data_IF_053943984672
#
_entry.id   IF_053943984672
#
_cell.length_a   1.000
_cell.length_b   1.000
_cell.length_c   1.000
_cell.angle_alpha   90.00
_cell.angle_beta   90.00
_cell.angle_gamma   90.00
#
_symmetry.space_group_name_H-M   'P 1'
#
loop_
_entity.id
_entity.type
_entity.pdbx_description
1 polymer ?
#
# COMPACT_ATOMS: atom_id res chain seq x y z
N UNK A 1 16.08 -37.19 -35.19
CA UNK A 1 16.59 -36.39 -33.65
C UNK A 1 18.38 -36.10 -33.87
N UNK A 2 18.85 -37.41 -33.83
CA UNK A 2 20.21 -36.73 -33.53
C UNK A 2 20.83 -36.23 -34.50
N UNK A 3 20.63 -35.88 -35.95
CA UNK A 3 21.30 -35.03 -37.04
C UNK A 3 20.68 -33.07 -36.61
N UNK A 4 19.62 -32.91 -36.00
CA UNK A 4 19.20 -31.84 -35.33
C UNK A 4 20.14 -31.73 -34.34
N UNK A 5 20.39 -32.25 -33.53
CA UNK A 5 20.81 -31.99 -32.05
C UNK A 5 22.35 -32.08 -32.13
N UNK A 6 22.80 -32.57 -33.20
CA UNK A 6 24.35 -32.50 -33.57
C UNK A 6 24.79 -31.43 -34.28
N UNK A 7 23.88 -31.10 -34.81
CA UNK A 7 23.57 -29.17 -35.67
C UNK A 7 23.43 -28.67 -34.61
N UNK A 8 22.59 -28.65 -33.97
CA UNK A 8 22.67 -27.01 -32.79
C UNK A 8 23.72 -27.48 -31.85
N UNK A 9 24.51 -28.32 -31.81
CA UNK A 9 25.52 -28.26 -30.90
C UNK A 9 26.92 -27.69 -31.67
N UNK A 10 26.69 -27.93 -33.47
CA UNK A 10 27.70 -27.11 -33.85
C UNK A 10 27.42 -25.29 -33.93
N UNK A 11 26.13 -25.42 -34.07
CA UNK A 11 25.37 -23.91 -34.00
C UNK A 11 25.80 -23.28 -32.83
N UNK A 12 25.74 -23.94 -31.39
CA UNK A 12 25.70 -22.96 -30.57
C UNK A 12 27.78 -23.03 -29.84
N UNK A 13 28.70 -24.45 -30.28
CA UNK A 13 30.35 -23.94 -30.42
C UNK A 13 30.27 -23.00 -31.72
N UNK A 14 30.06 -22.78 -32.19
CA UNK A 14 30.19 -21.51 -33.55
C UNK A 14 30.16 -20.25 -32.83
N UNK A 15 28.77 -20.17 -32.13
CA UNK A 15 28.19 -18.98 -31.50
C UNK A 15 29.75 -18.55 -29.99
N UNK A 16 29.63 -19.30 -29.93
CA UNK A 16 31.01 -19.45 -28.53
C UNK A 16 32.45 -19.53 -28.64
N UNK A 17 32.93 -19.47 -30.28
CA UNK A 17 33.60 -19.53 -30.54
C UNK A 17 34.18 -17.62 -31.73
N UNK A 18 33.17 -17.43 -31.52
CA UNK A 18 32.51 -16.15 -32.22
C UNK A 18 32.88 -16.32 -33.67
N UNK A 19 32.10 -17.24 -34.11
CA UNK A 19 32.14 -17.41 -35.75
C UNK A 19 30.55 -16.76 -35.66
N UNK A 20 30.40 -15.83 -35.98
CA UNK A 20 29.17 -15.12 -36.07
C UNK A 20 28.37 -15.51 -37.10
N UNK A 21 28.77 -15.19 -38.05
CA UNK A 21 27.78 -15.57 -39.46
C UNK A 21 27.75 -17.10 -39.64
N UNK A 22 28.46 -17.68 -39.35
CA UNK A 22 28.86 -19.30 -39.37
C UNK A 22 27.63 -19.99 -38.26
N UNK A 23 27.40 -19.32 -37.14
CA UNK A 23 26.46 -19.52 -36.13
C UNK A 23 25.21 -19.12 -36.81
N UNK A 24 25.17 -18.18 -37.59
CA UNK A 24 23.57 -17.58 -37.73
C UNK A 24 23.26 -18.54 -38.90
N UNK A 25 24.35 -18.74 -40.00
CA UNK A 25 23.64 -19.61 -40.73
C UNK A 25 23.17 -21.18 -40.53
N UNK A 26 23.93 -21.58 -39.31
CA UNK A 26 24.07 -23.17 -38.59
C UNK A 26 22.45 -23.02 -38.05
N UNK A 27 21.97 -21.94 -37.49
CA UNK A 27 20.96 -21.52 -36.23
C UNK A 27 19.69 -21.66 -37.68
N UNK A 28 19.74 -20.92 -38.72
CA UNK A 28 19.14 -21.04 -39.91
C UNK A 28 18.92 -22.00 -40.03
N UNK A 29 19.72 -23.26 -40.67
CA UNK A 29 19.59 -24.35 -41.32
C UNK A 29 18.67 -25.25 -40.28
N UNK A 30 18.99 -25.06 -38.75
CA UNK A 30 18.10 -26.11 -37.89
C UNK A 30 17.01 -25.77 -38.02
N UNK A 31 16.66 -24.54 -37.86
CA UNK A 31 15.04 -23.61 -37.93
C UNK A 31 14.24 -24.11 -39.32
N UNK A 32 14.92 -24.81 -40.36
CA UNK A 32 13.91 -25.60 -40.93
C UNK A 32 13.26 -27.07 -40.73
N UNK A 33 13.97 -27.62 -39.17
CA UNK A 33 13.04 -29.03 -38.84
C UNK A 33 11.88 -27.98 -37.95
N UNK A 34 10.78 -28.52 -38.01
CA UNK A 34 9.63 -28.07 -37.00
C UNK A 34 10.01 -27.91 -35.51
N UNK A 35 10.62 -29.04 -35.71
CA UNK A 35 11.11 -29.14 -33.85
C UNK A 35 11.95 -27.87 -33.31
N UNK A 36 12.74 -27.64 -34.46
CA UNK A 36 13.57 -26.01 -34.01
C UNK A 36 12.92 -24.89 -33.64
N UNK A 37 11.81 -24.99 -34.88
CA UNK A 37 11.10 -23.87 -34.66
C UNK A 37 10.02 -23.19 -33.68
N UNK A 38 9.99 -25.07 -32.80
CA UNK A 38 8.64 -24.52 -31.47
C UNK A 38 9.84 -24.70 -30.05
N UNK A 39 10.78 -23.85 -30.35
CA UNK A 39 12.28 -24.26 -29.47
C UNK A 39 12.67 -22.79 -29.07
N UNK A 40 12.17 -22.38 -28.06
CA UNK A 40 12.85 -20.44 -28.34
C UNK A 40 14.17 -20.92 -28.16
N UNK A 41 15.15 -21.27 -27.74
CA UNK A 41 16.50 -21.34 -27.28
C UNK A 41 17.42 -21.05 -29.11
N UNK A 42 16.75 -22.23 -29.54
CA UNK A 42 17.28 -21.65 -30.93
C UNK A 42 16.56 -20.72 -31.66
N UNK A 43 15.64 -19.76 -31.54
CA UNK A 43 15.72 -18.67 -32.06
C UNK A 43 16.45 -17.70 -31.32
N UNK A 44 16.99 -17.54 -29.76
CA UNK A 44 17.51 -17.01 -29.02
C UNK A 44 18.66 -17.39 -29.78
N UNK A 45 19.46 -18.12 -29.73
CA UNK A 45 20.62 -18.69 -30.07
C UNK A 45 20.67 -17.72 -31.68
N UNK A 46 20.05 -17.80 -33.03
CA UNK A 46 19.90 -17.04 -33.71
C UNK A 46 20.17 -15.65 -33.68
N UNK A 47 19.24 -15.22 -32.77
CA UNK A 47 19.27 -13.60 -32.25
C UNK A 47 20.70 -13.30 -31.83
N UNK A 48 21.17 -13.97 -31.15
CA UNK A 48 22.69 -13.74 -30.02
C UNK A 48 23.99 -13.72 -31.71
N UNK A 49 23.47 -14.60 -32.80
CA UNK A 49 24.40 -14.76 -33.91
C UNK A 49 24.19 -14.35 -35.26
N UNK A 50 23.25 -13.11 -34.95
CA UNK A 50 23.23 -11.98 -35.87
C UNK A 50 23.29 -11.03 -35.54
N UNK A 51 23.12 -10.76 -33.85
CA UNK A 51 23.55 -9.46 -33.48
C UNK A 51 25.35 -9.57 -33.43
N UNK A 52 25.45 -10.82 -33.50
CA UNK A 52 27.58 -10.74 -32.89
C UNK A 52 27.72 -10.74 -34.37
N UNK A 53 26.96 -11.04 -35.70
CA UNK A 53 27.19 -10.75 -37.52
C UNK A 53 26.98 -8.72 -37.88
N UNK A 54 26.59 -8.16 -36.99
CA UNK A 54 25.83 -6.66 -36.69
C UNK A 54 24.85 -6.97 -37.81
N UNK A 55 24.10 -8.16 -38.01
CA UNK A 55 22.69 -7.79 -38.48
C UNK A 55 21.85 -7.71 -37.54
N UNK A 56 20.94 -6.29 -37.19
CA UNK A 56 20.26 -5.99 -36.34
C UNK A 56 19.10 -6.28 -36.72
N UNK A 57 18.56 -6.43 -37.68
CA UNK A 57 17.07 -6.65 -38.15
C UNK A 57 17.36 -8.06 -37.77
N UNK A 58 17.72 -9.20 -38.50
CA UNK A 58 17.67 -10.42 -38.18
C UNK A 58 17.70 -11.08 -36.37
N UNK A 59 18.39 -10.20 -35.96
CA UNK A 59 18.74 -9.87 -34.54
C UNK A 59 16.75 -9.63 -33.60
N UNK A 60 16.83 -8.75 -34.06
CA UNK A 60 15.06 -8.63 -33.43
C UNK A 60 13.77 -9.13 -34.02
N UNK A 61 14.33 -9.68 -35.29
CA UNK A 61 13.00 -10.87 -35.66
C UNK A 61 13.27 -12.32 -35.14
N UNK A 62 14.37 -13.11 -34.59
CA UNK A 62 14.71 -13.68 -34.10
C UNK A 62 14.16 -13.86 -32.65
N UNK A 63 14.87 -12.86 -31.70
CA UNK A 63 14.39 -12.61 -30.56
C UNK A 63 13.11 -12.37 -30.25
N UNK A 64 12.28 -11.73 -31.31
CA UNK A 64 10.99 -11.48 -31.10
C UNK A 64 10.13 -12.86 -31.24
N UNK A 65 10.87 -14.12 -32.19
CA UNK A 65 9.83 -15.18 -32.12
C UNK A 65 10.60 -15.97 -31.31
N UNK A 66 11.75 -15.44 -30.59
CA UNK A 66 12.08 -16.27 -28.45
C UNK A 66 10.81 -16.01 -27.86
N UNK A 67 10.13 -14.47 -28.18
CA UNK A 67 10.16 -14.17 -27.33
C UNK A 67 7.88 -14.54 -27.20
N UNK A 68 8.17 -14.71 -28.53
CA UNK A 68 6.48 -15.58 -29.19
C UNK A 68 6.43 -16.41 -28.11
N UNK A 69 7.27 -17.51 -28.53
CA UNK A 69 7.35 -18.76 -27.54
C UNK A 69 7.52 -19.03 -26.00
N UNK A 70 8.14 -18.21 -25.92
CA UNK A 70 8.76 -17.96 -24.47
C UNK A 70 9.09 -16.55 -23.75
N UNK A 71 7.36 -15.73 -23.47
CA UNK A 71 7.00 -13.98 -23.20
C UNK A 71 8.11 -13.67 -21.98
N UNK A 72 8.20 -14.71 -20.96
CA UNK A 72 9.34 -14.82 -20.05
C UNK A 72 10.57 -14.91 -19.71
N UNK A 73 11.06 -15.19 -20.91
CA UNK A 73 12.49 -15.36 -20.94
C UNK A 73 13.48 -14.85 -20.68
N UNK A 74 13.83 -14.93 -19.65
CA UNK A 74 14.98 -13.54 -19.08
C UNK A 74 15.79 -13.07 -20.01
N UNK A 75 17.07 -13.70 -20.72
CA UNK A 75 17.45 -13.52 -21.82
C UNK A 75 17.04 -13.15 -22.91
N UNK A 76 15.78 -13.61 -23.54
CA UNK A 76 15.15 -13.16 -24.75
C UNK A 76 14.75 -11.93 -24.66
N UNK A 77 14.61 -11.51 -23.66
CA UNK A 77 13.95 -10.34 -22.46
C UNK A 77 14.75 -8.96 -22.73
N UNK A 78 15.92 -9.62 -22.26
CA UNK A 78 17.28 -8.89 -21.99
C UNK A 78 17.71 -8.05 -23.25
N UNK A 79 18.39 -9.03 -23.88
CA UNK A 79 18.69 -9.05 -25.69
C UNK A 79 17.87 -7.87 -26.12
N UNK A 80 16.37 -8.04 -26.16
CA UNK A 80 15.90 -7.41 -26.80
C UNK A 80 15.64 -5.86 -26.67
N UNK A 81 15.88 -5.79 -25.20
CA UNK A 81 15.75 -3.78 -24.49
C UNK A 81 17.13 -3.91 -25.08
N UNK A 82 18.49 -4.81 -24.71
CA UNK A 82 19.98 -3.92 -25.62
C UNK A 82 19.88 -3.85 -26.94
N UNK A 83 19.14 -4.26 -27.81
CA UNK A 83 18.62 -4.01 -28.92
C UNK A 83 18.51 -2.94 -29.73
N UNK A 84 17.26 -2.84 -28.70
CA UNK A 84 16.14 -1.42 -28.83
C UNK A 84 16.91 -0.61 -28.30
N UNK A 85 18.09 -0.01 -26.81
CA UNK A 85 18.55 1.04 -26.51
C UNK A 85 19.75 1.28 -27.39
N UNK A 86 20.58 0.27 -28.18
CA UNK A 86 21.48 0.91 -29.24
C UNK A 86 21.03 1.34 -30.53
N UNK A 87 19.73 1.13 -30.88
CA UNK A 87 18.99 1.74 -32.11
C UNK A 87 18.09 2.91 -31.63
N UNK A 88 18.68 3.61 -30.14
CA UNK A 88 17.52 4.49 -30.20
C UNK A 88 16.12 4.23 -29.57
N UNK A 89 15.53 3.25 -29.57
CA UNK A 89 13.92 3.17 -29.23
C UNK A 89 13.96 3.23 -27.95
N UNK A 90 14.89 4.14 -27.12
CA UNK A 90 14.95 3.28 -25.23
C UNK A 90 13.63 3.57 -24.41
N UNK A 91 12.38 4.05 -24.97
CA UNK A 91 11.16 4.14 -24.72
C UNK A 91 10.77 2.51 -24.31
N UNK A 92 10.85 2.03 -25.94
CA UNK A 92 10.27 0.30 -25.53
C UNK A 92 11.12 -0.34 -25.35
N UNK A 93 12.44 0.39 -24.95
CA UNK A 93 13.44 -0.94 -24.91
C UNK A 93 13.44 -0.66 -23.11
N UNK A 94 12.67 -0.02 -22.34
CA UNK A 94 12.20 0.27 -20.89
C UNK A 94 11.37 -0.70 -20.62
N UNK A 95 10.08 -0.75 -21.58
CA UNK A 95 9.41 -2.27 -21.22
C UNK A 95 9.83 -3.46 -21.20
N UNK A 96 11.03 -3.77 -22.08
CA UNK A 96 11.53 -5.16 -22.20
C UNK A 96 12.72 -5.05 -20.80
N UNK A 97 13.26 -3.94 -20.58
CA UNK A 97 14.26 -3.72 -19.37
C UNK A 97 13.25 -4.30 -17.58
N UNK A 98 12.53 -3.56 -17.78
CA UNK A 98 11.14 -4.03 -17.03
C UNK A 98 10.70 -5.42 -16.30
N UNK A 99 10.09 -5.67 -17.95
CA UNK A 99 9.98 -7.45 -17.93
C UNK A 99 11.11 -8.17 -17.40
N UNK A 100 12.55 -8.22 -18.09
CA UNK A 100 13.44 -8.52 -17.40
C UNK A 100 13.96 -8.33 -15.66
N UNK A 101 14.00 -7.36 -15.68
CA UNK A 101 13.68 -6.83 -13.73
C UNK A 101 12.66 -7.73 -13.04
N UNK A 102 11.28 -7.64 -13.45
CA UNK A 102 10.38 -8.40 -12.97
C UNK A 102 10.81 -10.07 -12.58
N UNK A 103 11.30 -10.80 -13.45
CA UNK A 103 11.81 -11.93 -13.71
C UNK A 103 13.08 -12.13 -13.09
N UNK A 104 13.83 -10.88 -13.19
CA UNK A 104 14.94 -11.17 -12.30
C UNK A 104 14.95 -11.10 -10.72
N UNK A 105 13.93 -10.29 -10.06
CA UNK A 105 13.33 -10.46 -8.80
C UNK A 105 12.62 -11.70 -8.56
N UNK A 106 12.01 -12.37 -9.22
CA UNK A 106 10.89 -13.55 -8.86
C UNK A 106 11.70 -15.13 -9.23
N UNK A 107 12.31 -14.92 -10.21
CA UNK A 107 13.31 -15.92 -9.98
C UNK A 107 15.05 -15.93 -9.30
N UNK A 108 14.72 -16.82 -7.77
CA UNK A 108 16.27 -16.57 -7.00
C UNK A 108 17.36 -17.68 -8.06
N UNK A 109 16.94 -18.33 -8.64
CA UNK A 109 17.91 -19.36 -9.21
C UNK A 109 18.33 -18.64 -11.02
N UNK A 110 18.13 -17.39 -11.31
CA UNK A 110 18.32 -16.65 -12.18
C UNK A 110 20.05 -16.98 -12.68
N UNK A 111 20.26 -17.60 -14.00
CA UNK A 111 22.30 -17.60 -14.03
C UNK A 111 22.93 -16.23 -13.59
N UNK A 112 23.82 -16.48 -13.05
CA UNK A 112 24.71 -15.76 -12.81
C UNK A 112 25.58 -14.24 -13.39
N UNK A 113 25.35 -14.69 -14.74
CA UNK A 113 25.67 -13.63 -16.10
C UNK A 113 24.52 -13.06 -16.08
N UNK A 114 23.45 -13.01 -15.69
CA UNK A 114 21.92 -12.32 -16.16
C UNK A 114 22.12 -11.68 -15.08
N UNK A 115 21.87 -12.23 -13.84
CA UNK A 115 22.00 -11.41 -12.44
C UNK A 115 23.23 -10.49 -12.34
N UNK A 116 24.16 -10.54 -13.31
CA UNK A 116 25.09 -9.13 -12.71
C UNK A 116 24.43 -8.17 -14.00
N UNK A 117 23.65 -8.18 -14.72
CA UNK A 117 23.26 -7.10 -15.18
C UNK A 117 21.97 -6.59 -14.88
N UNK A 118 21.39 -6.53 -14.03
CA UNK A 118 20.40 -6.18 -12.86
C UNK A 118 20.60 -4.86 -12.89
N UNK A 119 21.70 -4.34 -12.30
CA UNK A 119 21.87 -2.86 -12.28
C UNK A 119 22.34 -1.95 -13.48
N UNK A 120 22.59 -2.44 -14.00
CA UNK A 120 22.79 -1.87 -15.57
C UNK A 120 21.31 -1.63 -16.71
N UNK A 121 20.84 -2.82 -16.24
CA UNK A 121 19.14 -2.83 -16.83
C UNK A 121 18.07 -1.96 -15.88
N UNK A 122 18.05 -1.59 -14.49
CA UNK A 122 17.56 -0.72 -13.60
C UNK A 122 18.05 -0.08 -14.01
N UNK A 123 19.43 1.15 -14.20
CA UNK A 123 19.71 2.39 -14.56
C UNK A 123 19.13 2.40 -15.97
N UNK A 124 18.82 2.25 -17.06
CA UNK A 124 18.88 2.46 -17.87
C UNK A 124 17.01 1.89 -18.09
N UNK A 125 16.27 1.73 -17.78
CA UNK A 125 14.74 1.72 -17.28
C UNK A 125 14.42 3.04 -16.68
N UNK A 126 14.99 3.25 -15.06
CA UNK A 126 14.78 4.80 -14.74
C UNK A 126 15.93 5.81 -15.16
N UNK A 127 16.29 5.68 -16.33
CA UNK A 127 16.52 6.59 -16.65
C UNK A 127 15.78 7.56 -18.49
N UNK A 128 15.19 6.38 -18.45
CA UNK A 128 13.84 6.97 -19.17
C UNK A 128 12.58 7.13 -18.29
N UNK A 129 12.41 6.43 -17.81
CA UNK A 129 11.60 6.97 -16.38
C UNK A 129 11.68 8.43 -16.06
N UNK A 130 13.11 8.88 -15.82
CA UNK A 130 12.85 9.97 -15.26
C UNK A 130 13.10 10.89 -16.65
N UNK A 131 13.43 11.03 -17.34
CA UNK A 131 13.34 11.55 -18.90
C UNK A 131 11.84 11.85 -19.19
N UNK A 132 10.87 10.42 -19.07
CA UNK A 132 9.26 10.90 -19.22
C UNK A 132 8.40 11.66 -17.95
N UNK A 133 9.18 11.54 -16.83
CA UNK A 133 8.95 12.13 -15.78
C UNK A 133 9.23 14.22 -16.04
N UNK A 134 10.64 14.04 -16.80
CA UNK A 134 10.88 15.26 -16.79
C UNK A 134 10.18 16.05 -18.30
N UNK A 135 10.05 15.45 -19.00
CA UNK A 135 9.19 16.00 -20.06
C UNK A 135 7.59 16.01 -19.09
N UNK A 136 6.62 15.27 -18.81
CA UNK A 136 5.74 15.49 -18.26
C UNK A 136 5.57 16.83 -17.05
N UNK A 137 6.79 16.93 -16.34
CA UNK A 137 6.67 18.02 -15.56
C UNK A 137 7.11 19.34 -16.44
N UNK A 138 7.56 19.19 -17.45
CA UNK A 138 7.38 20.40 -18.37
C UNK A 138 6.06 20.66 -19.00
N UNK A 139 5.34 19.98 -19.16
CA UNK A 139 3.84 20.07 -19.92
C UNK A 139 2.94 20.91 -18.84
N UNK A 140 2.87 19.80 -17.39
CA UNK A 140 2.33 20.58 -16.54
C UNK A 140 2.73 22.06 -16.00
N UNK A 141 3.93 22.63 -16.19
CA UNK A 141 4.48 23.77 -15.91
C UNK A 141 3.86 24.95 -17.61
N UNK A 142 4.09 24.02 -18.18
CA UNK A 142 3.61 24.89 -19.88
C UNK A 142 2.37 24.90 -19.67
N UNK A 143 1.37 23.96 -19.57
CA UNK A 143 -0.39 23.85 -19.25
C UNK A 143 -0.89 24.61 -17.83
N UNK A 144 0.13 25.46 -17.04
CA UNK A 144 -0.22 26.45 -15.74
C UNK A 144 -1.01 25.32 -15.35
N UNK A 145 -0.77 24.21 -15.23
CA UNK A 145 -1.49 23.38 -14.50
C UNK A 145 -0.87 23.07 -13.11
N UNK A 146 -0.86 24.14 -12.12
CA UNK A 146 -0.12 24.66 -10.79
C UNK A 146 -1.40 24.03 -9.45
N UNK A 147 -1.24 23.85 -8.25
CA UNK A 147 -1.98 23.45 -7.48
C UNK A 147 -2.58 24.38 -6.94
N UNK A 148 -2.50 25.80 -7.10
CA UNK A 148 -3.54 27.33 -6.92
C UNK A 148 -4.74 27.20 -7.91
N UNK A 149 -4.33 26.87 -9.22
CA UNK A 149 -5.55 27.05 -10.01
C UNK A 149 -6.19 25.27 -10.27
N UNK A 150 -6.12 24.07 -10.12
CA UNK A 150 -5.96 23.02 -10.26
C UNK A 150 -6.86 22.44 -8.83
N UNK A 151 -5.98 22.38 -8.15
CA UNK A 151 -6.92 22.26 -6.31
C UNK A 151 -6.03 20.99 -5.84
N UNK A 152 -6.16 20.71 -4.55
CA UNK A 152 -5.31 19.64 -4.08
C UNK A 152 -5.87 18.45 -4.52
N UNK A 153 -6.61 17.66 -4.84
CA UNK A 153 -6.98 16.54 -5.25
C UNK A 153 -6.07 16.18 -6.66
N UNK A 154 -6.14 17.49 -7.78
CA UNK A 154 -5.56 17.09 -9.10
C UNK A 154 -4.38 16.98 -9.15
N UNK A 155 -3.54 17.71 -7.56
CA UNK A 155 -1.76 17.55 -7.45
C UNK A 155 -2.11 16.34 -7.29
N UNK A 156 -2.83 15.68 -6.22
CA UNK A 156 -2.22 14.28 -5.63
C UNK A 156 -3.23 13.11 -7.15
N UNK A 157 -3.59 13.38 -7.78
CA UNK A 157 -4.06 12.22 -8.98
C UNK A 157 -2.65 12.34 -9.94
N UNK A 158 -2.35 13.84 -10.26
CA UNK A 158 -0.49 13.56 -10.69
C UNK A 158 0.32 13.28 -9.85
N UNK A 159 0.66 13.67 -8.61
CA UNK A 159 1.70 12.72 -8.17
C UNK A 159 1.29 11.37 -8.34
N UNK A 160 0.14 10.63 -7.94
CA UNK A 160 -0.31 9.07 -8.10
C UNK A 160 0.29 8.80 -9.68
N UNK A 161 -0.20 9.38 -10.75
CA UNK A 161 0.34 9.06 -11.87
C UNK A 161 1.48 9.27 -12.61
N UNK A 162 2.84 10.04 -11.36
CA UNK A 162 4.06 10.13 -11.71
C UNK A 162 4.36 9.23 -10.77
N UNK A 163 4.03 8.35 -9.80
CA UNK A 163 4.71 7.55 -9.02
C UNK A 163 5.35 7.97 -7.59
N UNK A 164 4.96 9.80 -7.37
CA UNK A 164 5.54 10.58 -6.09
C UNK A 164 4.92 9.48 -4.99
N UNK A 165 3.54 9.47 -5.29
CA UNK A 165 2.72 8.63 -4.24
C UNK A 165 2.23 7.54 -4.70
N UNK A 166 1.51 6.66 -3.95
CA UNK A 166 0.75 5.37 -4.29
C UNK A 166 -0.84 5.66 -3.96
N UNK A 167 -1.59 4.96 -4.44
CA UNK A 167 -3.21 4.87 -4.06
C UNK A 167 -3.27 3.78 -3.13
N UNK A 168 -4.01 4.42 -2.01
CA UNK A 168 -4.06 3.89 -1.19
C UNK A 168 -5.73 3.12 -0.85
N UNK A 169 -6.05 2.01 -1.89
CA UNK A 169 -7.60 1.35 -1.37
C UNK A 169 -8.10 1.23 -0.46
N UNK A 170 -9.39 1.40 0.11
CA UNK A 170 -10.28 0.91 1.39
C UNK A 170 -9.87 -0.85 1.09
N UNK A 171 -9.88 -1.40 2.31
CA UNK A 171 -8.88 -2.95 2.63
C UNK A 171 -9.65 -3.10 3.88
N UNK A 172 -11.18 -3.28 4.28
CA UNK A 172 -11.68 -3.61 5.69
C UNK A 172 -11.95 -4.73 5.73
N UNK A 173 -10.83 -5.68 6.70
CA UNK A 173 -10.47 -6.80 7.08
C UNK A 173 -12.11 -7.60 7.03
N UNK A 174 -13.57 -7.35 7.69
CA UNK A 174 -14.40 -7.70 7.68
C UNK A 174 -16.07 -7.53 6.82
N UNK A 175 -16.36 -6.20 6.42
CA UNK A 175 -17.02 -5.79 5.53
C UNK A 175 -16.74 -4.67 4.74
N UNK A 176 -17.10 -4.83 3.58
CA UNK A 176 -16.75 -3.80 2.62
C UNK A 176 -18.39 -3.43 2.35
N UNK A 177 -18.47 -1.75 2.37
CA UNK A 177 -19.42 -1.12 2.14
C UNK A 177 -19.08 -0.71 0.40
N UNK A 178 -19.92 -0.75 -0.63
CA UNK A 178 -19.29 -0.55 -1.73
C UNK A 178 -19.68 1.23 -2.12
N UNK A 179 -19.23 2.09 -2.82
CA UNK A 179 -19.32 3.30 -3.59
C UNK A 179 -19.33 3.99 -2.74
N UNK A 180 -18.81 3.99 -1.06
CA UNK A 180 -18.62 5.03 -0.50
C UNK A 180 -17.07 5.93 -0.78
N UNK A 181 -16.74 7.38 -1.00
CA UNK A 181 -15.54 8.06 -1.34
C UNK A 181 -14.39 7.51 -0.24
N UNK A 182 -13.52 7.39 -1.66
CA UNK A 182 -12.14 7.26 -0.86
C UNK A 182 -11.59 8.45 0.00
N UNK A 183 -11.71 8.81 0.92
CA UNK A 183 -11.36 9.79 2.03
C UNK A 183 -10.71 9.66 2.73
N UNK A 184 -9.14 10.35 3.26
CA UNK A 184 -8.39 9.83 4.08
C UNK A 184 -8.48 10.12 5.39
N UNK A 185 -8.37 11.38 5.32
CA UNK A 185 -9.42 12.65 6.46
C UNK A 185 -10.46 13.31 6.04
N UNK A 186 -11.00 13.13 6.72
CA UNK A 186 -12.66 14.34 6.67
C UNK A 186 -12.23 15.44 7.01
N UNK A 187 -12.76 16.07 6.75
CA UNK A 187 -12.85 18.19 7.21
C UNK A 187 -14.16 18.01 8.35
N UNK A 188 -13.89 18.23 9.72
CA UNK A 188 -14.32 18.36 10.63
C UNK A 188 -15.32 19.37 10.92
N UNK A 189 -15.52 20.24 9.62
CA UNK A 189 -16.58 21.25 9.73
C UNK A 189 -17.39 21.13 8.85
N UNK A 190 -17.48 19.66 8.08
CA UNK A 190 -18.65 19.47 8.04
C UNK A 190 -19.42 18.48 8.67
N UNK A 191 -19.07 18.29 10.47
CA UNK A 191 -19.77 17.38 11.32
C UNK A 191 -19.97 18.18 12.74
N UNK A 192 -21.43 19.11 12.54
CA UNK A 192 -21.95 19.59 13.42
C UNK A 192 -21.85 19.78 14.73
N UNK A 193 -22.00 18.37 15.17
CA UNK A 193 -21.16 18.46 16.61
C UNK A 193 -19.53 18.37 16.79
N UNK A 194 -19.29 18.79 16.03
CA UNK A 194 -17.29 18.94 16.12
C UNK A 194 -17.04 19.94 17.47
N UNK A 195 -17.69 21.32 16.83
CA UNK A 195 -17.42 22.12 18.03
C UNK A 195 -17.82 22.32 19.29
N UNK A 196 -18.55 21.54 19.85
CA UNK A 196 -19.08 21.42 20.68
C UNK A 196 -18.84 20.35 21.62
N UNK A 197 -18.18 19.44 20.99
CA UNK A 197 -17.13 18.05 21.82
C UNK A 197 -15.77 18.90 21.70
N UNK A 198 -14.82 19.31 20.61
CA UNK A 198 -13.61 20.33 21.39
C UNK A 198 -14.14 21.09 22.03
N UNK A 199 -15.00 22.22 22.50
CA UNK A 199 -14.90 22.91 23.39
C UNK A 199 -14.96 21.89 24.50
N UNK A 200 -15.53 21.07 24.61
CA UNK A 200 -15.71 20.23 26.01
C UNK A 200 -14.16 19.58 26.56
N UNK A 201 -13.08 20.22 25.59
CA UNK A 201 -12.00 19.02 25.72
C UNK A 201 -11.23 19.18 27.06
N UNK A 202 -10.86 20.59 27.52
CA UNK A 202 -10.17 21.05 28.95
C UNK A 202 -11.28 20.10 30.02
N UNK A 203 -12.37 19.58 29.95
CA UNK A 203 -13.28 19.26 30.93
C UNK A 203 -12.99 17.71 31.17
N UNK A 204 -12.82 17.31 29.92
CA UNK A 204 -12.56 16.15 29.31
C UNK A 204 -11.21 15.24 30.00
N UNK A 205 -10.24 16.13 30.10
CA UNK A 205 -8.85 16.03 30.04
C UNK A 205 -8.92 16.25 31.90
N UNK A 206 -9.21 16.89 31.96
CA UNK A 206 -9.29 17.47 33.71
C UNK A 206 -10.24 15.78 34.55
N UNK A 207 -11.31 15.29 33.73
CA UNK A 207 -11.51 13.84 34.71
C UNK A 207 -10.52 12.84 33.87
N UNK A 208 -9.98 12.36 33.05
CA UNK A 208 -8.77 11.69 32.63
C UNK A 208 -7.49 11.88 33.51
N UNK A 209 -7.25 13.44 33.88
CA UNK A 209 -6.30 13.25 34.93
C UNK A 209 -6.84 12.88 36.05
N UNK A 210 -7.65 13.28 36.63
CA UNK A 210 -7.70 13.02 37.91
C UNK A 210 -8.35 11.82 38.10
N UNK A 211 -8.37 10.74 37.17
CA UNK A 211 -8.36 9.35 37.04
C UNK A 211 -6.80 8.72 36.92
N UNK A 212 -5.89 9.54 36.19
CA UNK A 212 -4.73 9.05 36.09
C UNK A 212 -3.87 9.19 37.34
N UNK A 213 -4.08 10.53 38.18
CA UNK A 213 -3.71 10.50 39.31
C UNK A 213 -3.91 9.02 40.14
N UNK A 214 -4.98 8.87 40.21
CA UNK A 214 -5.66 7.81 41.31
C UNK A 214 -4.59 6.16 40.84
N UNK A 215 -3.95 6.43 39.99
CA UNK A 215 -3.83 4.95 39.24
C UNK A 215 -3.90 3.74 38.57
N UNK A 216 -5.25 4.30 37.71
CA UNK A 216 -5.98 3.19 37.28
C UNK A 216 -5.59 2.81 36.25
N UNK A 217 -5.18 1.09 36.06
CA UNK A 217 -4.49 0.99 34.79
C UNK A 217 -5.20 1.09 33.43
N UNK A 218 -4.55 1.04 32.21
CA UNK A 218 -5.17 0.89 30.91
C UNK A 218 -5.17 -0.25 31.12
N UNK A 219 -5.70 -1.21 30.02
CA UNK A 219 -5.93 -2.54 29.69
C UNK A 219 -5.27 -2.34 28.50
N UNK A 220 -3.86 -3.75 27.68
CA UNK A 220 -4.05 -3.55 26.50
C UNK A 220 -5.04 -3.24 25.43
N UNK A 221 -4.83 -2.45 24.54
CA UNK A 221 -5.42 -2.23 23.39
C UNK A 221 -5.74 -3.31 22.50
N UNK A 222 -4.97 -4.44 21.78
CA UNK A 222 -5.12 -5.36 21.54
C UNK A 222 -4.92 -6.24 22.28
N UNK A 223 -5.62 -6.81 22.69
CA UNK A 223 -5.50 -8.74 23.21
C UNK A 223 -6.08 -9.57 22.53
N UNK A 224 -4.72 -10.16 22.47
CA UNK A 224 -5.33 -12.04 22.25
C UNK A 224 -6.36 -12.58 22.91
N UNK A 225 -6.79 -13.39 22.51
CA UNK A 225 -8.02 -14.14 23.44
C UNK A 225 -7.17 -15.43 22.74
N UNK A 226 -7.38 -16.56 23.65
CA UNK A 226 -7.23 -17.58 23.49
C UNK A 226 -7.69 -19.01 22.50
N UNK A 227 -8.82 -18.55 22.20
CA UNK A 227 -10.02 -18.78 21.14
C UNK A 227 -10.10 -18.03 19.44
N UNK A 228 -8.78 -17.47 19.75
CA UNK A 228 -8.78 -16.76 18.05
C UNK A 228 -7.58 -16.44 17.75
N UNK A 229 -6.81 -17.33 16.84
CA UNK A 229 -5.66 -17.09 16.04
C UNK A 229 -5.40 -15.93 16.00
N UNK A 230 -4.18 -14.91 16.37
CA UNK A 230 -3.55 -13.91 16.27
C UNK A 230 -3.06 -14.04 14.53
N UNK A 231 -3.83 -13.28 13.79
CA UNK A 231 -3.37 -12.83 12.49
C UNK A 231 -2.56 -12.28 12.08
N UNK A 232 -1.74 -11.00 12.88
CA UNK A 232 -0.69 -10.25 12.66
C UNK A 232 0.49 -10.18 13.42
N UNK A 233 1.28 -10.07 13.51
CA UNK A 233 2.78 -10.65 13.87
C UNK A 233 3.11 -8.59 14.59
N UNK A 234 1.86 -8.39 14.96
CA UNK A 234 2.01 -6.86 15.08
C UNK A 234 3.13 -6.45 16.62
N UNK A 235 4.13 -6.24 17.07
CA UNK A 235 4.75 -6.06 18.27
C UNK A 235 3.72 -5.88 18.90
N UNK A 236 2.66 -5.13 19.28
CA UNK A 236 2.02 -4.24 20.31
C UNK A 236 0.52 -5.41 20.97
N UNK A 237 0.75 -6.93 20.21
CA UNK A 237 -0.31 -7.27 20.74
C UNK A 237 0.16 -7.38 22.40
N UNK A 238 -0.70 -7.62 23.71
CA UNK A 238 -0.47 -8.11 24.71
C UNK A 238 0.69 -7.19 25.15
N UNK A 239 0.78 -5.96 24.76
CA UNK A 239 1.99 -4.78 25.57
C UNK A 239 1.04 -3.50 25.99
N UNK A 240 1.04 -3.09 26.99
CA UNK A 240 0.98 -1.64 27.74
C UNK A 240 0.94 -0.59 27.78
N UNK A 241 2.06 -0.53 26.33
CA UNK A 241 2.75 0.26 25.67
C UNK A 241 1.47 1.08 24.62
N UNK A 242 0.39 0.27 24.01
CA UNK A 242 -0.51 0.84 23.63
C UNK A 242 -2.16 0.14 24.51
N UNK A 243 -2.28 1.27 25.81
CA UNK A 243 -3.32 1.10 26.43
C UNK A 243 -4.44 1.52 26.10
N UNK A 244 -5.96 1.02 26.44
CA UNK A 244 -7.47 1.37 26.70
C UNK A 244 -8.11 1.39 27.73
N UNK A 245 -8.68 2.51 27.70
CA UNK A 245 -9.98 2.60 29.33
C UNK A 245 -11.34 3.36 28.21
N UNK A 246 -11.79 2.00 28.33
CA UNK A 246 -13.01 1.85 27.44
C UNK A 246 -14.05 3.08 28.76
N UNK A 247 -14.51 3.34 27.69
CA UNK A 247 -16.08 4.46 28.25
C UNK A 247 -17.50 3.37 27.81
N UNK A 248 -17.37 3.31 26.35
CA UNK A 248 -18.16 1.93 26.03
C UNK A 248 -17.01 1.15 25.29
N UNK A 249 -17.50 -0.10 25.79
CA UNK A 249 -16.75 -1.59 24.79
C UNK A 249 -18.13 -2.53 24.72
N UNK A 250 -17.47 -2.17 23.22
CA UNK A 250 -18.71 -3.03 22.24
C UNK A 250 -20.53 -3.02 22.36
N UNK A 251 -20.57 -1.78 22.92
CA UNK A 251 -21.93 -1.11 22.81
C UNK A 251 -22.37 -0.70 24.39
N UNK A 252 -21.93 -1.33 25.01
CA UNK A 252 -21.75 -1.53 26.61
C UNK A 252 -21.00 -0.40 27.31
N UNK A 253 -21.99 1.05 27.90
CA UNK A 253 -21.13 1.53 29.22
C UNK A 253 -20.74 1.15 30.47
N UNK A 254 -19.32 1.13 30.61
CA UNK A 254 -18.65 0.80 31.51
C UNK A 254 -18.74 1.33 32.83
N UNK A 255 -19.03 0.22 33.84
CA UNK A 255 -19.19 1.41 34.94
C UNK A 255 -18.61 1.84 35.34
N UNK A 256 -16.85 1.85 35.14
CA UNK A 256 -15.94 3.01 35.62
C UNK A 256 -16.12 3.84 34.74
N UNK A 257 -16.98 3.81 33.71
CA UNK A 257 -16.99 5.19 32.95
C UNK A 257 -18.09 6.45 33.61
N UNK A 258 -19.12 5.48 34.42
CA UNK A 258 -20.29 6.78 35.16
C UNK A 258 -19.98 7.29 36.21
N UNK A 259 -18.81 6.59 37.29
CA UNK A 259 -18.45 7.05 38.20
C UNK A 259 -17.54 8.27 38.01
N UNK A 260 -16.75 7.80 37.05
CA UNK A 260 -15.46 9.21 36.77
C UNK A 260 -15.84 9.79 35.79
N UNK A 261 -16.42 9.81 34.48
CA UNK A 261 -16.59 10.48 33.65
C UNK A 261 -17.62 10.95 33.61
N UNK A 262 -18.40 11.64 33.94
CA UNK A 262 -19.79 12.35 33.54
C UNK A 262 -20.01 13.69 33.14
N UNK A 263 -19.00 14.39 32.80
CA UNK A 263 -19.11 15.61 31.93
C UNK A 263 -18.54 15.21 30.62
N UNK A 264 -17.67 13.98 30.67
CA UNK A 264 -17.20 13.63 28.87
C UNK A 264 -18.29 12.84 28.46
N UNK A 265 -19.04 11.86 29.34
CA UNK A 265 -20.49 10.80 28.86
C UNK A 265 -21.63 12.11 28.39
N UNK A 266 -21.70 13.54 29.02
CA UNK A 266 -22.34 14.60 28.83
C UNK A 266 -22.23 15.12 27.37
N UNK A 267 -21.24 15.36 27.10
CA UNK A 267 -20.22 16.08 26.27
C UNK A 267 -20.16 14.77 24.87
N UNK A 268 -20.37 14.05 24.75
CA UNK A 268 -20.08 12.79 24.31
C UNK A 268 -22.19 12.40 23.14
N UNK A 269 -22.90 13.18 24.12
CA UNK A 269 -24.43 12.79 23.28
C UNK A 269 -24.65 13.30 22.75
N UNK A 270 -24.11 14.06 21.86
CA UNK A 270 -24.47 14.45 20.61
C UNK A 270 -23.77 13.96 19.49
N UNK A 271 -23.01 13.22 19.74
CA UNK A 271 -22.06 12.39 18.79
C UNK A 271 -22.71 11.35 18.16
N UNK A 272 -22.82 10.90 16.36
CA UNK A 272 -23.98 10.29 15.80
C UNK A 272 -23.04 9.14 15.81
N UNK A 273 -23.28 7.96 17.27
CA UNK A 273 -22.14 6.51 17.36
C UNK A 273 -22.27 5.66 16.05
N UNK A 274 -21.71 5.01 15.44
CA UNK A 274 -21.75 4.17 14.90
C UNK A 274 -21.97 2.72 15.90
N UNK A 275 -23.33 2.84 15.92
CA UNK A 275 -23.79 1.58 16.92
C UNK A 275 -24.55 0.41 16.05
N UNK A 276 -23.20 -1.00 16.42
CA UNK A 276 -24.12 -1.79 16.44
C UNK A 276 -24.46 -2.91 17.35
N UNK A 277 -25.66 -3.44 17.64
CA UNK A 277 -25.79 -4.27 19.31
C UNK A 277 -24.92 -5.23 19.13
N UNK A 278 -23.78 -5.18 20.67
CA UNK A 278 -23.22 -5.76 20.66
C UNK A 278 -21.55 -5.87 20.37
N UNK A 279 -21.20 -4.96 19.57
CA UNK A 279 -20.08 -4.81 19.18
C UNK A 279 -19.42 -3.10 18.79
N UNK A 280 -20.60 -2.00 18.82
CA UNK A 280 -20.23 -0.94 18.67
C UNK A 280 -21.76 0.19 19.43
N UNK A 281 -20.92 1.36 19.91
CA UNK A 281 -19.90 2.19 19.68
C UNK A 281 -18.57 1.72 20.86
N UNK A 282 -17.40 1.05 20.56
CA UNK A 282 -16.07 1.49 21.42
C UNK A 282 -15.99 2.91 21.38
N UNK A 283 -15.87 3.58 22.32
CA UNK A 283 -15.55 5.15 23.12
C UNK A 283 -14.51 4.28 24.23
N UNK A 284 -13.25 5.20 23.77
CA UNK A 284 -12.12 4.53 24.83
C UNK A 284 -11.23 5.83 24.82
N UNK A 285 -10.73 6.45 25.79
CA UNK A 285 -8.29 7.02 26.23
C UNK A 285 -8.05 6.07 25.61
N UNK A 286 -7.06 5.96 24.59
CA UNK A 286 -6.10 5.67 23.70
C UNK A 286 -4.53 5.97 24.24
N UNK A 287 -4.13 5.40 25.33
CA UNK A 287 -2.46 5.57 25.49
C UNK A 287 -1.59 5.37 24.90
N UNK A 288 -0.83 5.97 23.99
CA UNK A 288 0.63 5.57 23.21
C UNK A 288 1.96 5.86 24.14
N UNK A 289 2.60 4.77 24.64
CA UNK A 289 3.79 5.09 25.50
C UNK A 289 4.89 5.95 24.71
N UNK A 290 5.61 6.37 25.34
CA UNK A 290 6.61 6.92 24.82
C UNK A 290 7.60 5.94 23.77
N UNK A 291 8.07 6.42 22.61
CA UNK A 291 9.10 5.57 21.38
C UNK A 291 8.02 4.37 20.89
N UNK A 292 6.92 4.68 20.95
CA UNK A 292 6.06 3.30 20.48
C UNK A 292 5.66 3.99 18.97
N UNK A 293 5.41 2.65 18.25
CA UNK A 293 4.71 2.29 16.90
C UNK A 293 3.69 1.69 16.73
N UNK A 294 2.64 1.92 16.06
CA UNK A 294 2.07 1.35 15.34
C UNK A 294 2.03 1.09 13.95
N UNK A 295 2.10 -0.55 13.68
CA UNK A 295 2.39 -0.59 12.14
C UNK A 295 1.44 -0.52 11.53
N UNK A 296 1.53 -0.20 9.95
CA UNK A 296 0.61 0.23 9.05
C UNK A 296 -0.62 -1.18 9.09
N UNK A 297 -2.03 -0.51 9.37
CA UNK A 297 -2.69 -2.01 9.32
C UNK A 297 -3.85 -1.42 8.81
N UNK A 298 -4.84 -1.84 8.80
CA UNK A 298 -6.60 -1.65 8.63
C UNK A 298 -7.50 -2.01 9.55
N UNK A 299 -8.79 -1.08 9.61
CA UNK A 299 -10.17 -1.30 10.07
C UNK A 299 -10.67 -2.33 9.68
N UNK A 300 -11.66 -2.72 10.55
CA UNK A 300 -12.30 -3.88 10.36
C UNK A 300 -13.95 -3.41 9.01
N UNK A 301 -14.48 -2.16 9.45
CA UNK A 301 -15.61 -1.89 8.33
C UNK A 301 -15.64 -0.86 7.67
N UNK A 302 -15.39 -0.54 6.20
CA UNK A 302 -15.48 0.91 5.62
C UNK A 302 -16.49 1.61 6.13
N UNK A 303 -17.57 1.08 6.77
CA UNK A 303 -19.16 1.54 6.86
C UNK A 303 -19.46 3.21 8.19
N UNK A 304 -17.42 3.04 8.82
CA UNK A 304 -17.85 3.86 9.97
C UNK A 304 -16.41 4.80 9.74
N UNK A 305 -16.42 6.39 10.52
CA UNK A 305 -15.13 6.69 10.80
C UNK A 305 -14.56 6.36 11.70
N UNK A 306 -13.32 6.98 12.38
CA UNK A 306 -12.72 6.93 13.20
C UNK A 306 -12.39 8.42 13.47
N UNK A 307 -12.76 8.76 14.79
CA UNK A 307 -12.64 9.97 15.72
C UNK A 307 -11.60 10.38 16.79
N UNK A 308 -10.18 11.07 16.64
CA UNK A 308 -9.36 11.32 17.84
C UNK A 308 -9.70 12.80 17.76
N UNK A 309 -10.03 12.75 19.97
CA UNK A 309 -10.06 14.06 20.34
C UNK A 309 -8.84 13.63 20.93
N UNK A 310 -7.54 15.11 20.79
CA UNK A 310 -6.85 14.48 21.47
C UNK A 310 -6.63 15.26 22.74
N UNK A 311 -5.79 14.96 23.86
CA UNK A 311 -5.85 15.36 25.42
C UNK A 311 -4.70 16.08 25.71
N UNK A 312 -4.01 14.59 25.98
CA UNK A 312 -2.38 15.29 26.18
C UNK A 312 -1.53 14.41 25.31
N UNK A 313 -1.19 15.70 24.48
CA UNK A 313 -0.08 15.44 23.31
C UNK A 313 1.25 16.32 23.55
N UNK A 314 2.51 15.60 23.70
CA UNK A 314 3.74 15.79 24.26
C UNK A 314 4.36 16.60 23.19
N UNK A 315 5.27 17.52 22.98
CA UNK A 315 5.76 18.19 22.15
C UNK A 315 6.53 17.14 21.36
N UNK A 316 7.02 17.42 20.14
CA UNK A 316 7.97 16.05 19.28
C UNK A 316 7.10 14.81 19.36
N UNK A 317 5.42 14.74 19.57
CA UNK A 317 4.73 13.41 19.36
C UNK A 317 5.04 12.84 18.78
N UNK A 318 4.33 13.20 17.11
CA UNK A 318 4.45 12.60 16.23
C UNK A 318 3.00 12.60 15.72
N UNK A 319 2.99 11.51 15.10
CA UNK A 319 1.47 12.10 14.28
C UNK A 319 0.81 10.40 13.52
N UNK A 320 -0.63 10.65 12.94
CA UNK A 320 -1.36 9.58 12.65
C UNK A 320 -0.90 9.58 10.92
N UNK A 321 -0.93 8.60 10.52
CA UNK A 321 -0.56 8.45 8.94
C UNK A 321 -2.05 8.31 8.58
N UNK A 322 -2.45 8.22 7.46
CA UNK A 322 -3.99 7.72 7.02
C UNK A 322 -3.66 7.70 5.32
N UNK A 323 -3.04 6.26 4.49
CA UNK A 323 -2.99 6.65 3.07
C UNK A 323 -1.46 7.61 2.62
N UNK A 324 -1.57 8.76 2.14
CA UNK A 324 -0.14 9.55 2.00
C UNK A 324 -0.51 10.50 2.36
N UNK A 325 -1.39 10.92 3.25
CA UNK A 325 -1.43 12.18 4.26
C UNK A 325 -0.95 11.69 5.84
N UNK A 326 -0.30 12.26 6.46
CA UNK A 326 0.33 12.60 7.72
C UNK A 326 -0.26 13.40 8.62
N UNK A 327 -0.46 13.54 9.69
CA UNK A 327 -1.45 15.00 10.33
C UNK A 327 -1.09 14.63 11.86
N UNK A 328 -0.52 15.42 12.30
CA UNK A 328 0.11 15.71 13.74
C UNK A 328 -1.40 15.67 14.80
N UNK A 329 -1.18 15.29 15.91
CA UNK A 329 -2.31 15.57 16.64
C UNK A 329 -2.05 17.06 17.22
N UNK A 330 -3.19 17.38 17.62
CA UNK A 330 -3.41 19.21 18.19
C UNK A 330 -4.69 18.99 18.92
N UNK A 331 -3.91 19.46 20.49
CA UNK A 331 -4.91 19.36 21.67
C UNK A 331 -6.16 19.89 21.71
N UNK A 332 -7.14 19.15 21.93
CA UNK A 332 -8.78 19.75 21.38
C UNK A 332 -9.21 19.56 19.90
N UNK A 333 -8.64 19.25 19.07
CA UNK A 333 -8.49 19.30 17.69
C UNK A 333 -8.45 18.37 17.18
N UNK A 334 -9.74 17.71 17.02
CA UNK A 334 -10.71 16.77 16.62
C UNK A 334 -9.65 16.10 15.26
N UNK A 335 -9.57 15.22 14.49
CA UNK A 335 -9.19 14.36 13.10
C UNK A 335 -10.50 12.82 13.42
N UNK A 336 -10.80 13.05 11.74
CA UNK A 336 -11.75 11.93 11.64
C UNK A 336 -11.24 11.58 10.33
N UNK A 337 -10.91 10.09 10.21
CA UNK A 337 -10.02 9.88 9.22
C UNK A 337 -10.86 8.40 9.30
N UNK A 338 -10.56 7.64 7.78
CA UNK A 338 -11.61 6.23 7.40
C UNK A 338 -10.54 4.92 7.44
N UNK A 339 -10.52 4.59 8.71
CA UNK A 339 -9.50 3.50 9.25
C UNK A 339 -9.48 2.39 8.36
N UNK A 340 -10.45 1.99 7.22
CA UNK A 340 -10.59 1.11 6.24
C UNK A 340 -9.06 1.46 5.40
N UNK A 341 -8.90 2.40 5.16
CA UNK A 341 -7.48 3.14 3.98
C UNK A 341 -6.43 2.32 5.34
N UNK A 342 -5.35 2.01 4.74
CA UNK A 342 -3.90 1.58 5.54
C UNK A 342 -3.79 3.19 6.71
N UNK A 343 -3.05 2.87 7.69
CA UNK A 343 -3.11 4.07 8.41
C UNK A 343 -2.09 3.70 9.59
N UNK A 344 -1.32 4.28 10.29
CA UNK A 344 -0.57 4.05 11.37
C UNK A 344 0.24 5.16 11.94
N UNK A 345 0.49 4.94 13.23
CA UNK A 345 0.61 5.97 14.65
C UNK A 345 1.93 5.64 15.06
N UNK A 346 2.49 7.11 15.33
CA UNK A 346 3.29 7.02 16.52
C UNK A 346 3.58 7.87 17.96
N UNK A 347 4.57 7.82 18.78
CA UNK A 347 4.93 8.20 19.28
C UNK A 347 6.27 8.44 19.28
N UNK A 348 7.02 9.53 19.02
CA UNK A 348 8.15 9.93 19.18
C UNK A 348 8.99 10.71 20.17
N UNK A 349 8.29 11.31 21.47
CA UNK A 349 8.11 11.70 22.43
C UNK A 349 8.81 10.90 23.61
N UNK A 350 9.44 11.76 24.45
CA UNK A 350 9.56 11.31 25.73
C UNK A 350 8.81 11.15 27.29
N UNK A 351 7.26 11.13 26.64
CA UNK A 351 6.01 11.25 26.86
C UNK A 351 4.58 10.58 26.67
N UNK A 352 4.17 10.18 27.69
CA UNK A 352 2.72 9.82 27.16
C UNK A 352 1.72 10.54 26.24
N UNK A 353 0.78 9.88 24.99
CA UNK A 353 0.48 10.91 24.53
C UNK A 353 -0.70 10.07 24.67
N UNK A 354 -2.09 10.68 25.25
CA UNK A 354 -3.38 10.57 25.23
C UNK A 354 -4.51 10.95 24.03
N UNK A 355 -5.39 10.24 23.75
CA UNK A 355 -6.42 11.33 22.44
C UNK A 355 -7.46 9.95 23.32
N UNK A 356 -9.00 10.40 23.00
CA UNK A 356 -10.21 10.08 23.20
C UNK A 356 -10.76 9.34 21.62
N UNK A 357 -10.87 8.28 21.54
CA UNK A 357 -11.28 7.54 20.20
C UNK A 357 -12.68 7.31 20.18
N UNK A 358 -13.68 7.47 19.43
CA UNK A 358 -14.69 6.87 18.83
C UNK A 358 -14.70 6.66 17.31
N UNK A 359 -16.56 5.74 17.50
CA UNK A 359 -16.58 5.70 16.21
C UNK A 359 -18.08 6.16 15.89
N UNK A 360 -17.93 6.82 14.30
CA UNK A 360 -19.24 7.28 14.03
C UNK A 360 -19.80 6.60 12.76
N UNK A 361 -21.23 6.97 12.28
CA UNK A 361 -21.50 6.31 10.98
C UNK A 361 -21.01 7.10 9.98
N UNK A 362 -20.57 6.65 8.71
CA UNK A 362 -20.33 7.33 7.27
C UNK A 362 -20.97 8.24 7.10
N UNK A 363 -21.14 9.46 6.65
CA UNK A 363 -22.41 10.21 6.37
C UNK A 363 -22.77 9.93 5.31
N UNK A 364 -21.90 9.16 4.40
CA UNK A 364 -22.76 9.34 3.14
C UNK A 364 -23.67 7.78 3.27
N UNK A 365 -23.99 7.45 4.50
CA UNK A 365 -24.86 5.85 4.81
C UNK A 365 -26.27 6.87 5.01
N UNK A 366 -27.36 6.27 4.22
CA UNK A 366 -28.33 6.73 4.81
C UNK A 366 -28.80 5.84 6.08
N UNK A 367 -30.08 6.36 6.63
CA UNK A 367 -30.68 5.83 7.83
C UNK A 367 -31.15 4.27 7.51
N UNK A 368 -31.70 3.99 6.34
CA UNK A 368 -31.59 2.66 6.03
C UNK A 368 -30.59 1.82 6.07
N UNK A 369 -29.85 1.66 5.37
CA UNK A 369 -27.51 1.35 5.52
C UNK A 369 -27.70 1.11 6.49
N UNK A 370 -27.27 2.27 7.40
CA UNK A 370 -27.34 2.24 8.85
C UNK A 370 -27.58 1.29 9.46
N UNK A 371 -29.02 0.93 9.19
CA UNK A 371 -29.96 -0.16 10.28
C UNK A 371 -29.69 -1.45 9.75
N UNK A 372 -29.64 -1.81 8.01
CA UNK A 372 -29.11 -2.76 7.15
C UNK A 372 -27.81 -3.47 8.11
N UNK A 373 -26.95 -2.69 7.91
CA UNK A 373 -25.67 -2.83 8.29
C UNK A 373 -25.70 -3.44 9.84
N UNK A 374 -26.22 -2.68 10.79
CA UNK A 374 -26.43 -2.72 12.49
C UNK A 374 -26.59 -4.10 12.90
N UNK A 375 -28.02 -4.77 11.77
CA UNK A 375 -28.46 -5.56 11.97
C UNK A 375 -27.68 -7.12 11.59
N UNK A 376 -27.57 -6.88 10.63
CA UNK A 376 -26.38 -7.82 9.76
C UNK A 376 -25.07 -8.50 10.51
N UNK A 377 -24.48 -7.23 10.88
CA UNK A 377 -23.37 -7.37 11.46
C UNK A 377 -23.69 -7.90 13.13
N UNK A 378 -25.06 -7.46 13.71
CA UNK A 378 -24.94 -8.09 15.25
C UNK A 378 -25.83 -9.52 14.89
N UNK A 379 -25.84 -10.00 13.70
CA UNK A 379 -26.74 -11.29 13.34
C UNK A 379 -25.41 -12.10 12.89
N UNK A 380 -24.04 -11.59 12.60
CA UNK A 380 -23.04 -12.40 12.31
C UNK A 380 -22.52 -12.92 13.88
N UNK A 381 -22.19 -11.99 14.79
CA UNK A 381 -21.76 -11.73 15.70
C UNK A 381 -22.56 -12.94 16.96
N UNK A 382 -23.99 -12.69 16.67
CA UNK A 382 -24.57 -13.59 17.72
C UNK A 382 -24.75 -15.10 17.57
N UNK A 383 -24.30 -15.57 16.01
CA UNK A 383 -23.77 -16.81 15.41
C UNK A 383 -22.78 -17.17 16.34
N UNK A 384 -21.61 -16.44 16.33
CA UNK A 384 -20.16 -16.59 17.05
C UNK A 384 -20.43 -17.06 18.59
N UNK A 385 -21.14 -16.23 19.01
CA UNK A 385 -21.21 -16.47 20.89
C UNK A 385 -22.09 -17.66 20.77
#
# INVERSE_FOLDING_TARGET
MQALQEQLNQASQALRSGQAKQAKQLFQTALQHPQAQANAGVWLGLAFACGNAKDSQGALDAVNRALQLQPQNPQALLFKADNLWHGGEKTTAAEFYQGFLIQAEQNPQLAPDLRAQVPRAQANYQSVENEQLGYLQEQVNALGLKPENTGPRFQEALDISMGKKQFYPQQPSKFFFPQLPHIQFFDTENFEWVEQLESATATIKQELEAVLAKGVSFEPYLQSSEEVPTLSQSSNWDNDDWGAFYLWKSGDLQESAKGHFPNTLKALDTVPFATVPGSSPNVLFSRLRPKTRIDPHHGFLNTRLICHLPLIIPENCGALRCGNESRQWQEGKLMIFDDSIEHEAWNDSDSERVVLIFEIWRPELSEAERDAVAKLLHSIKSYQA
#
